data_IF_382341973174
#
_entry.id   IF_382341973174
#
_cell.length_a   1.000
_cell.length_b   1.000
_cell.length_c   1.000
_cell.angle_alpha   90.00
_cell.angle_beta   90.00
_cell.angle_gamma   90.00
#
_symmetry.space_group_name_H-M   'P 1'
#
loop_
_entity.id
_entity.type
_entity.pdbx_description
1 polymer ?
#
# COMPACT_ATOMS: atom_id res chain seq x y z
N UNK A 1 -10.41 19.20 7.10
CA UNK A 1 -9.94 18.47 5.42
C UNK A 1 -10.41 17.20 5.85
N UNK A 2 -11.41 16.63 5.34
CA UNK A 2 -12.33 15.51 5.72
C UNK A 2 -11.80 14.21 5.77
N UNK A 3 -10.46 13.89 5.02
CA UNK A 3 -9.33 12.76 5.36
C UNK A 3 -8.87 13.19 7.09
N UNK A 4 -8.47 14.70 7.20
CA UNK A 4 -7.81 14.49 8.75
C UNK A 4 -8.82 14.53 9.09
N UNK A 5 -9.91 15.01 9.42
CA UNK A 5 -11.05 14.61 10.55
C UNK A 5 -12.27 13.50 10.47
N UNK A 6 -11.17 12.60 9.80
CA UNK A 6 -11.96 10.85 9.32
C UNK A 6 -9.91 10.42 9.81
N UNK A 7 -8.86 10.78 9.83
CA UNK A 7 -8.26 10.35 10.99
C UNK A 7 -7.51 10.78 12.15
N UNK A 8 -8.25 11.72 12.43
CA UNK A 8 -8.62 12.36 13.90
C UNK A 8 -9.67 10.84 14.82
N UNK A 9 -10.73 10.34 13.89
CA UNK A 9 -11.87 9.53 14.40
C UNK A 9 -11.15 9.04 14.46
N UNK A 10 -10.49 8.30 13.59
CA UNK A 10 -9.98 6.67 13.92
C UNK A 10 -8.11 6.53 14.27
N UNK A 11 -8.35 8.19 15.47
CA UNK A 11 -7.32 8.36 16.40
C UNK A 11 -6.05 7.14 16.08
N UNK A 12 -5.54 7.98 14.56
CA UNK A 12 -4.54 7.56 13.59
C UNK A 12 -3.23 8.66 14.14
N UNK A 13 -2.23 7.58 14.30
CA UNK A 13 -0.83 8.23 14.83
C UNK A 13 -0.30 8.98 13.91
N UNK A 14 0.27 9.94 14.36
CA UNK A 14 1.26 11.05 13.38
C UNK A 14 1.36 10.90 12.03
N UNK A 15 2.17 9.87 11.85
CA UNK A 15 2.67 9.42 10.76
C UNK A 15 1.45 8.97 9.39
N UNK A 16 0.16 8.29 10.11
CA UNK A 16 -0.90 8.48 9.17
C UNK A 16 -1.55 9.48 8.98
N UNK A 17 -1.50 10.56 10.40
CA UNK A 17 -2.23 12.08 10.00
C UNK A 17 -1.43 12.62 8.60
N UNK A 18 -0.14 12.49 8.68
CA UNK A 18 0.77 13.53 7.45
C UNK A 18 0.79 12.45 6.37
N UNK A 19 0.23 11.13 6.71
CA UNK A 19 0.07 10.48 5.13
C UNK A 19 -1.07 11.09 4.14
N UNK A 20 -1.89 11.13 5.19
CA UNK A 20 -3.50 11.39 4.84
C UNK A 20 -3.12 13.00 3.96
N UNK A 21 -2.32 13.62 4.47
CA UNK A 21 -1.90 15.01 4.09
C UNK A 21 -1.67 14.93 2.86
N UNK A 22 -0.39 14.45 2.76
CA UNK A 22 0.36 14.11 1.31
C UNK A 22 -0.75 13.40 0.28
N UNK A 23 -0.91 12.38 0.66
CA UNK A 23 -1.30 11.56 -0.46
C UNK A 23 -1.75 11.86 -1.82
N UNK A 24 -2.35 12.81 -2.22
CA UNK A 24 -3.27 13.55 -3.14
C UNK A 24 -2.66 15.08 -3.69
N UNK A 25 -1.05 15.23 -3.16
CA UNK A 25 -1.15 16.69 -3.34
C UNK A 25 -0.84 17.02 -4.69
N UNK A 26 -0.33 16.05 -5.62
CA UNK A 26 -0.15 15.60 -7.28
C UNK A 26 -1.18 15.76 -8.17
N UNK A 27 -2.65 16.00 -7.28
CA UNK A 27 -4.03 16.54 -8.00
C UNK A 27 -3.67 17.84 -8.18
N UNK A 28 -3.24 18.50 -6.91
CA UNK A 28 -3.26 20.32 -7.43
C UNK A 28 -2.40 20.43 -8.40
N UNK A 29 -1.96 20.01 -9.14
CA UNK A 29 -0.35 20.33 -9.97
C UNK A 29 -1.36 19.71 -11.54
N UNK A 30 -2.19 19.13 -11.41
CA UNK A 30 -2.69 18.17 -12.33
C UNK A 30 -2.89 19.39 -13.67
N UNK A 31 -2.14 18.72 -15.30
CA UNK A 31 -3.01 19.57 -16.12
C UNK A 31 -4.16 19.89 -17.11
N UNK A 32 -4.49 21.22 -17.42
CA UNK A 32 -5.94 20.96 -17.29
C UNK A 32 -6.71 20.33 -18.27
N UNK A 33 -5.80 19.39 -19.31
CA UNK A 33 -6.27 18.59 -20.33
C UNK A 33 -6.53 17.60 -20.05
N UNK A 34 -5.80 17.06 -18.21
CA UNK A 34 -6.08 15.95 -17.62
C UNK A 34 -7.32 15.54 -16.54
N UNK A 35 -7.56 17.03 -16.71
CA UNK A 35 -8.91 17.00 -15.84
C UNK A 35 -10.10 16.52 -16.51
N UNK A 36 -11.24 15.35 -15.65
CA UNK A 36 -10.66 15.21 -14.25
C UNK A 36 -10.27 14.13 -13.65
N UNK A 37 -9.25 13.34 -14.78
CA UNK A 37 -9.04 11.95 -14.58
C UNK A 37 -7.69 12.43 -13.60
N UNK A 38 -7.12 13.07 -13.37
CA UNK A 38 -5.84 13.28 -12.56
C UNK A 38 -4.82 12.18 -12.88
N UNK A 39 -4.72 11.53 -14.18
CA UNK A 39 -3.75 10.92 -14.90
C UNK A 39 -2.39 10.98 -14.00
N UNK A 40 -1.53 10.24 -13.27
CA UNK A 40 0.09 10.30 -12.69
C UNK A 40 0.12 10.92 -11.67
N UNK A 41 -1.15 11.12 -10.85
CA UNK A 41 -0.82 12.39 -9.57
C UNK A 41 -0.31 11.62 -8.78
N UNK A 42 -0.39 10.29 -8.37
CA UNK A 42 -0.26 9.46 -7.35
C UNK A 42 1.87 9.23 -7.69
N UNK A 43 2.58 9.48 -9.37
CA UNK A 43 3.73 9.89 -9.05
C UNK A 43 4.26 11.34 -8.54
N UNK A 44 3.67 12.27 -8.62
CA UNK A 44 3.96 13.89 -8.65
C UNK A 44 3.71 14.33 -6.88
N UNK A 45 2.42 13.63 -6.68
CA UNK A 45 2.11 13.15 -4.91
C UNK A 45 3.33 13.05 -4.54
N UNK A 46 4.40 12.15 -4.49
CA UNK A 46 5.86 11.60 -4.04
C UNK A 46 6.38 12.73 -4.11
N UNK A 47 6.48 13.04 -5.55
CA UNK A 47 7.62 14.38 -5.66
C UNK A 47 7.20 15.47 -4.77
N UNK A 48 5.76 15.35 -4.28
CA UNK A 48 5.75 16.87 -3.91
C UNK A 48 5.85 16.97 -2.14
N UNK A 49 5.77 15.85 -1.84
CA UNK A 49 5.68 14.87 -0.58
C UNK A 49 7.25 14.93 -0.24
N UNK A 50 7.72 14.82 -0.85
CA UNK A 50 9.49 14.87 -0.18
C UNK A 50 10.07 16.04 -0.68
N UNK A 51 9.52 17.17 -1.13
CA UNK A 51 10.16 18.59 -1.44
C UNK A 51 9.29 18.78 -0.05
N UNK A 52 8.45 18.47 0.24
CA UNK A 52 7.97 19.10 1.96
C UNK A 52 8.06 18.49 2.85
N UNK A 53 8.65 17.05 2.95
CA UNK A 53 9.79 16.64 4.39
C UNK A 53 11.52 16.97 4.02
N UNK A 54 11.77 17.37 3.29
CA UNK A 54 12.66 18.06 3.08
C UNK A 54 13.01 19.31 3.31
N UNK A 55 11.85 20.26 2.95
CA UNK A 55 11.44 21.71 3.55
C UNK A 55 11.38 21.70 4.92
N UNK A 56 10.26 21.08 5.94
CA UNK A 56 9.86 20.77 7.21
C UNK A 56 10.91 19.88 8.00
N UNK A 57 11.44 19.29 7.75
CA UNK A 57 12.52 18.15 8.31
C UNK A 57 11.43 17.46 9.08
N UNK A 58 11.17 16.93 8.67
CA UNK A 58 9.59 15.95 9.17
C UNK A 58 10.00 14.74 9.57
N UNK A 59 9.77 13.88 10.42
CA UNK A 59 10.41 12.63 10.65
C UNK A 59 10.23 11.77 9.93
N UNK A 60 11.20 10.70 10.21
CA UNK A 60 11.67 9.71 8.81
C UNK A 60 10.38 8.68 8.46
N UNK A 61 9.67 8.43 10.01
CA UNK A 61 8.56 7.64 9.70
C UNK A 61 7.29 7.91 9.39
N UNK A 62 7.19 9.07 9.27
CA UNK A 62 6.40 9.92 8.82
C UNK A 62 6.36 10.23 7.19
N UNK A 63 8.01 10.93 7.03
CA UNK A 63 8.24 11.21 5.43
C UNK A 63 7.89 9.28 4.85
N UNK A 64 8.54 7.87 5.01
CA UNK A 64 8.81 7.03 4.41
C UNK A 64 7.01 6.20 4.50
N UNK A 65 6.41 6.59 5.29
CA UNK A 65 4.82 6.41 5.43
C UNK A 65 3.89 7.31 3.97
N UNK A 66 4.14 8.51 4.35
CA UNK A 66 3.66 9.45 3.15
C UNK A 66 4.19 9.22 1.74
N UNK A 67 5.03 8.60 1.68
CA UNK A 67 5.92 8.30 0.34
C UNK A 67 4.85 7.53 -0.23
N UNK A 68 4.89 6.18 0.90
CA UNK A 68 4.30 5.02 -0.17
C UNK A 68 3.24 4.93 -0.02
N UNK A 69 2.21 5.97 0.67
CA UNK A 69 0.48 6.09 1.01
C UNK A 69 0.33 7.12 -0.87
N UNK A 70 1.01 7.97 -0.80
CA UNK A 70 1.11 8.57 -1.98
C UNK A 70 0.94 8.09 -3.56
N UNK A 71 2.17 7.26 -3.31
CA UNK A 71 2.72 5.89 -4.58
C UNK A 71 1.75 5.28 -4.36
N UNK A 72 0.77 4.79 -3.86
CA UNK A 72 0.34 3.23 -3.55
C UNK A 72 -1.25 3.35 -3.49
N UNK A 73 -1.41 4.15 -2.75
CA UNK A 73 -2.97 4.47 -2.24
C UNK A 73 -3.69 3.78 -3.54
N UNK A 74 -4.02 4.42 -4.79
CA UNK A 74 -4.46 4.36 -5.58
C UNK A 74 -4.93 2.62 -5.76
N UNK A 75 -3.59 2.34 -6.06
CA UNK A 75 -3.62 0.38 -6.09
C UNK A 75 -4.45 0.13 -5.08
N UNK A 76 -4.38 0.33 -3.52
CA UNK A 76 -5.20 -0.02 -2.50
C UNK A 76 -6.24 0.14 -3.23
N UNK A 77 -6.76 1.02 -3.12
CA UNK A 77 -8.26 1.32 -3.45
C UNK A 77 -9.11 0.33 -4.71
N UNK A 78 -8.39 -0.02 -5.69
CA UNK A 78 -8.83 -0.95 -6.86
C UNK A 78 -8.07 -2.31 -6.69
N UNK A 79 -7.72 -2.62 -4.98
CA UNK A 79 -7.32 -4.20 -5.04
C UNK A 79 -8.34 -5.29 -4.91
N UNK A 80 -9.76 -4.64 -5.32
CA UNK A 80 -10.82 -5.72 -5.27
C UNK A 80 -10.53 -6.08 -6.92
N UNK A 81 -10.23 -5.47 -8.26
CA UNK A 81 -9.80 -6.12 -9.23
C UNK A 81 -8.74 -6.66 -9.44
N UNK A 82 -7.97 -6.94 -8.02
CA UNK A 82 -6.70 -7.50 -8.33
C UNK A 82 -7.05 -9.27 -8.14
N UNK A 83 -5.80 -9.99 -9.14
CA UNK A 83 -6.01 -11.26 -8.66
C UNK A 83 -4.37 -11.52 -7.91
N UNK A 84 -4.08 -13.05 -7.33
CA UNK A 84 -3.59 -13.01 -6.13
C UNK A 84 -1.60 -12.37 -6.71
N UNK A 85 -1.45 -12.56 -8.08
CA UNK A 85 0.13 -11.87 -8.35
C UNK A 85 0.33 -10.80 -8.12
N UNK A 86 -0.95 -9.67 -8.80
CA UNK A 86 -1.33 -8.35 -8.42
C UNK A 86 -1.43 -7.88 -7.22
N UNK A 87 -1.90 -8.60 -6.34
CA UNK A 87 -1.89 -8.20 -4.88
C UNK A 87 -0.38 -8.82 -4.07
N UNK A 88 0.45 -9.34 -4.48
CA UNK A 88 1.45 -10.14 -4.54
C UNK A 88 2.85 -8.67 -4.76
N UNK A 89 2.67 -8.66 -5.74
CA UNK A 89 3.47 -7.10 -6.14
C UNK A 89 3.03 -5.77 -5.20
N UNK A 90 1.98 -5.63 -5.05
CA UNK A 90 1.44 -4.49 -4.16
C UNK A 90 2.03 -4.99 -3.17
N UNK A 91 1.49 -5.62 -1.94
CA UNK A 91 2.80 -6.32 -0.98
C UNK A 91 3.98 -6.10 -0.76
N UNK A 92 4.51 -6.31 -2.01
CA UNK A 92 6.11 -6.31 -2.32
C UNK A 92 6.17 -4.36 -2.33
N UNK A 93 5.57 -3.72 -3.12
CA UNK A 93 6.27 -2.54 -3.29
C UNK A 93 6.11 -1.73 -1.99
N UNK A 94 4.82 -2.15 -1.13
CA UNK A 94 4.57 -1.54 -0.32
C UNK A 94 6.24 -1.74 0.85
N UNK A 95 6.69 -3.04 1.01
CA UNK A 95 7.47 -3.77 1.60
C UNK A 95 6.89 -4.22 2.62
N UNK A 96 5.64 -4.80 2.82
CA UNK A 96 4.67 -5.41 3.73
C UNK A 96 5.16 -6.25 4.32
N UNK A 97 5.74 -7.03 3.55
CA UNK A 97 6.23 -8.79 4.28
C UNK A 97 7.36 -8.42 5.29
N UNK A 98 8.36 -7.34 4.87
CA UNK A 98 9.47 -7.00 6.06
C UNK A 98 9.18 -5.93 7.24
N UNK A 99 7.75 -5.19 6.68
CA UNK A 99 7.00 -3.88 7.76
C UNK A 99 5.93 -4.10 7.78
N UNK A 100 4.71 -5.48 8.03
CA UNK A 100 3.96 -5.70 8.64
C UNK A 100 3.15 -4.20 8.99
N UNK A 101 3.33 -3.69 9.95
CA UNK A 101 2.75 -2.52 11.25
C UNK A 101 2.75 -1.75 10.34
N UNK A 102 3.84 -1.34 9.66
CA UNK A 102 3.75 0.09 8.50
C UNK A 102 3.19 -0.04 7.22
N UNK A 103 2.37 -1.46 6.97
CA UNK A 103 1.66 -1.41 5.95
C UNK A 103 -0.12 -1.78 6.63
N UNK A 104 -0.31 -1.64 8.00
CA UNK A 104 -1.65 -1.57 8.34
C UNK A 104 -1.60 0.01 8.70
N UNK A 105 -0.66 0.66 8.97
CA UNK A 105 -0.85 1.91 8.99
C UNK A 105 -1.50 2.75 7.52
N UNK A 106 -0.42 1.96 5.87
CA UNK A 106 -1.22 2.69 5.02
C UNK A 106 -2.52 2.15 4.50
N UNK A 107 -2.68 1.26 5.33
CA UNK A 107 -4.20 0.56 5.13
C UNK A 107 -4.82 1.83 5.52
N UNK A 108 -4.88 1.68 6.86
CA UNK A 108 -5.07 2.79 8.20
C UNK A 108 -5.52 4.46 6.88
N UNK A 109 -4.43 4.82 6.53
CA UNK A 109 -4.46 6.03 5.83
C UNK A 109 -5.71 6.13 4.83
N UNK A 110 -5.13 5.25 3.99
CA UNK A 110 -6.09 4.29 2.78
C UNK A 110 -7.85 4.44 3.25
N UNK A 111 -8.23 3.86 4.37
CA UNK A 111 -9.33 4.57 4.94
C UNK A 111 -10.09 5.12 5.36
N UNK A 112 -8.68 6.30 5.80
CA UNK A 112 -8.79 7.78 6.66
C UNK A 112 -9.59 8.12 4.59
N UNK A 113 -8.70 8.40 3.69
CA UNK A 113 -9.38 9.11 2.53
C UNK A 113 -10.62 8.35 1.85
N UNK A 114 -10.97 6.85 1.75
CA UNK A 114 -12.29 6.51 1.36
C UNK A 114 -12.81 7.15 2.15
N UNK A 115 -13.35 7.21 3.47
CA UNK A 115 -14.35 7.33 4.57
C UNK A 115 -14.32 8.67 4.65
N UNK A 116 -12.83 9.79 4.15
CA UNK A 116 -13.05 11.17 4.65
C UNK A 116 -13.78 11.88 3.25
N UNK A 117 -14.55 11.54 2.95
CA UNK A 117 -15.48 11.77 1.80
C UNK A 117 -16.80 11.92 2.40
N UNK A 118 -17.57 12.96 1.92
CA UNK A 118 -19.40 13.07 2.46
C UNK A 118 -20.34 12.12 1.74
N UNK A 119 -21.03 11.39 2.78
CA UNK A 119 -21.67 10.50 2.79
C UNK A 119 -20.96 9.08 2.77
N UNK A 120 -19.71 9.10 3.01
CA UNK A 120 -18.83 7.87 3.07
C UNK A 120 -18.53 7.47 4.17
N UNK A 121 -18.82 8.36 5.28
CA UNK A 121 -17.84 7.99 6.74
C UNK A 121 -18.06 6.57 7.42
N UNK A 122 -19.42 6.12 7.02
CA UNK A 122 -19.51 4.95 7.88
C UNK A 122 -19.75 4.08 6.66
N UNK A 123 -19.63 4.04 5.79
CA UNK A 123 -19.02 2.81 4.49
C UNK A 123 -17.89 2.00 4.89
N UNK A 124 -17.92 0.54 5.25
CA UNK A 124 -17.18 -0.22 5.51
C UNK A 124 -16.17 -0.25 3.94
N UNK A 125 -14.78 -0.11 4.92
CA UNK A 125 -13.16 -0.08 3.99
C UNK A 125 -12.88 -1.49 4.14
N UNK A 126 -13.47 -2.61 3.09
CA UNK A 126 -13.20 -3.71 3.00
C UNK A 126 -11.66 -4.44 2.34
N UNK A 127 -11.06 -3.29 1.71
CA UNK A 127 -9.80 -3.49 1.31
C UNK A 127 -8.60 -3.80 2.04
N UNK A 128 -9.06 -3.21 3.57
CA UNK A 128 -8.11 -3.44 4.56
C UNK A 128 -8.05 -4.76 4.68
N UNK A 129 -9.39 -5.19 5.16
CA UNK A 129 -9.33 -6.54 5.34
C UNK A 129 -8.67 -7.72 4.90
N UNK A 130 -8.95 -7.60 3.17
CA UNK A 130 -8.31 -7.92 1.62
C UNK A 130 -6.82 -7.94 1.93
N UNK A 131 -6.10 -6.96 2.33
CA UNK A 131 -4.88 -6.92 2.08
C UNK A 131 -4.11 -7.59 3.24
N UNK A 132 -4.80 -7.36 4.17
CA UNK A 132 -4.58 -7.86 5.42
C UNK A 132 -4.08 -9.88 5.42
N UNK A 133 -5.40 -9.65 4.80
CA UNK A 133 -5.65 -11.65 4.42
C UNK A 133 -4.82 -11.86 3.65
N UNK A 134 -4.36 -11.12 2.42
CA UNK A 134 -3.30 -11.36 1.30
C UNK A 134 -1.84 -11.41 2.12
N UNK A 135 -1.76 -10.31 2.83
CA UNK A 135 -0.50 -9.98 3.46
C UNK A 135 -0.05 -11.61 4.32
N UNK A 136 -1.07 -11.80 5.25
CA UNK A 136 -1.07 -13.17 6.19
C UNK A 136 -0.61 -14.66 5.68
N UNK A 137 -1.55 -14.45 4.75
CA UNK A 137 -0.98 -15.82 3.46
C UNK A 137 0.04 -15.74 2.91
N UNK A 138 0.73 -14.82 2.47
CA UNK A 138 1.96 -14.43 1.67
C UNK A 138 3.24 -14.69 2.62
N UNK A 139 3.02 -14.25 3.87
CA UNK A 139 3.87 -14.32 5.27
C UNK A 139 3.96 -15.77 5.89
N UNK A 140 2.83 -16.55 5.34
CA UNK A 140 2.99 -17.45 6.09
C UNK A 140 3.92 -18.87 5.06
N UNK A 141 4.68 -18.44 4.39
CA UNK A 141 5.24 -19.16 3.07
C UNK A 141 6.95 -19.27 3.85
N UNK A 142 6.82 -20.41 3.95
CA UNK A 142 8.54 -21.37 4.29
C UNK A 142 9.55 -20.49 3.69
N UNK A 143 9.81 -19.41 3.67
CA UNK A 143 10.92 -19.14 2.45
C UNK A 143 12.21 -19.65 2.32
N UNK A 144 12.69 -20.10 3.67
CA UNK A 144 13.75 -21.33 4.18
C UNK A 144 13.90 -22.29 2.77
N UNK A 145 12.47 -22.93 3.43
CA UNK A 145 12.44 -24.49 2.51
C UNK A 145 12.49 -24.30 1.07
N UNK A 146 11.40 -22.74 0.72
CA UNK A 146 11.84 -22.87 -0.91
C UNK A 146 12.89 -22.06 -1.30
N UNK A 147 13.62 -21.49 -0.41
CA UNK A 147 15.21 -20.67 -0.89
C UNK A 147 16.04 -22.02 -1.16
N UNK A 148 16.11 -23.02 -0.15
CA UNK A 148 17.38 -24.51 -0.37
C UNK A 148 16.78 -25.46 -1.07
N UNK A 149 15.36 -25.62 -1.79
CA UNK A 149 14.68 -26.45 -2.85
C UNK A 149 15.39 -25.58 -3.99
N UNK A 150 15.61 -24.52 -4.18
CA UNK A 150 15.65 -23.62 -5.13
C UNK A 150 17.32 -23.38 -5.43
N UNK A 151 18.02 -23.24 -4.50
CA UNK A 151 19.46 -23.67 -4.25
C UNK A 151 19.77 -24.77 -4.53
N UNK A 152 19.36 -26.25 -4.20
CA UNK A 152 19.86 -27.46 -4.60
C UNK A 152 19.22 -28.03 -5.81
N UNK A 153 18.65 -27.03 -6.72
CA UNK A 153 18.16 -26.78 -7.99
C UNK A 153 18.86 -26.18 -9.50
N UNK A 154 19.86 -25.72 -8.87
CA UNK A 154 20.84 -24.65 -9.26
C UNK A 154 20.92 -23.25 -9.23
N UNK A 155 19.54 -22.94 -8.80
CA UNK A 155 18.92 -21.28 -8.85
C UNK A 155 19.33 -20.51 -7.73
N UNK A 156 19.97 -19.17 -8.17
CA UNK A 156 20.82 -18.05 -7.77
C UNK A 156 19.96 -17.13 -8.19
N UNK A 157 20.36 -15.64 -6.97
CA UNK A 157 20.03 -15.02 -6.53
C UNK A 157 18.63 -14.68 -7.44
N UNK A 158 18.21 -13.52 -8.37
CA UNK A 158 16.46 -13.18 -9.08
C UNK A 158 16.05 -14.55 -9.11
N UNK A 159 16.76 -15.71 -9.61
CA UNK A 159 15.91 -17.24 -9.68
C UNK A 159 15.61 -17.55 -8.32
N UNK A 160 15.88 -17.69 -7.07
CA UNK A 160 15.37 -18.04 -6.06
C UNK A 160 14.34 -16.68 -5.48
N UNK A 161 14.54 -15.65 -5.75
CA UNK A 161 13.57 -14.18 -5.57
C UNK A 161 11.94 -14.73 -6.35
N UNK A 162 12.34 -14.93 -7.65
CA UNK A 162 10.91 -15.87 -8.08
C UNK A 162 10.36 -16.62 -8.27
N UNK A 163 10.96 -17.83 -7.64
CA UNK A 163 10.65 -19.07 -6.65
C UNK A 163 9.71 -18.20 -5.27
N UNK A 164 10.20 -17.64 -4.35
CA UNK A 164 9.41 -17.29 -3.48
C UNK A 164 8.53 -16.38 -3.94
N UNK A 165 8.51 -15.55 -5.04
CA UNK A 165 7.22 -14.51 -5.16
C UNK A 165 5.84 -15.95 -6.02
N UNK A 166 6.36 -16.84 -6.65
CA UNK A 166 5.68 -17.52 -7.06
C UNK A 166 4.67 -18.46 -5.78
N UNK A 167 5.82 -18.77 -4.98
CA UNK A 167 5.32 -19.44 -3.65
C UNK A 167 3.90 -18.67 -2.99
N UNK A 168 4.21 -17.43 -2.75
CA UNK A 168 3.41 -16.43 -2.46
C UNK A 168 2.21 -16.08 -3.12
N UNK A 169 2.13 -16.12 -4.38
CA UNK A 169 1.23 -16.20 -5.04
C UNK A 169 0.60 -17.20 -5.09
N UNK A 170 0.91 -18.66 -4.81
CA UNK A 170 0.18 -19.57 -4.68
C UNK A 170 -0.82 -19.43 -3.70
N UNK A 171 -0.22 -18.98 -2.23
CA UNK A 171 -0.37 -19.11 -1.32
C UNK A 171 -1.62 -18.32 -0.84
N UNK A 172 -1.34 -17.11 -1.55
CA UNK A 172 -2.29 -16.10 -1.60
C UNK A 172 -3.82 -16.43 -2.97
N UNK A 173 -3.22 -17.08 -3.62
CA UNK A 173 -4.39 -17.66 -4.68
C UNK A 173 -5.43 -18.54 -3.87
N UNK A 174 -4.63 -19.25 -2.98
CA UNK A 174 -5.64 -20.25 -2.16
C UNK A 174 -6.60 -19.92 -1.16
N UNK A 175 -6.26 -18.97 -0.62
CA UNK A 175 -6.39 -17.99 0.32
C UNK A 175 -7.92 -17.36 0.24
N UNK A 176 -7.84 -16.92 -1.11
CA UNK A 176 -8.98 -16.09 -1.97
C UNK A 176 -10.05 -17.07 -2.53
N UNK A 177 -9.97 -18.64 -3.20
CA UNK A 177 -10.84 -19.24 -3.20
C UNK A 177 -11.28 -19.64 -2.53
N UNK A 178 -11.38 -19.78 -0.90
CA UNK A 178 -12.08 -20.25 0.09
C UNK A 178 -12.83 -18.77 0.83
N UNK A 179 -12.63 -17.40 0.44
CA UNK A 179 -12.94 -16.27 0.73
C UNK A 179 -14.34 -15.95 -0.06
#
# INVERSE_FOLDING_TARGET
MMVLDMSARLDASLAVRFACLGHDLGKGTTPQDILPRHLGHEQRSVELVDAVCDRWKVPVECRELAEVVAREHGAVHRCAEFGSAALVRLLERCDALRRPDRFNELLLACECDARGRLGLEEVPYTQRERLLAALASARSVDTAIIAADAAQRGKTGPAIGEALHAARVHAVAAALAIS
#
